data_IF_496144962078
#
_entry.id   IF_496144962078
#
_cell.length_a   1.000
_cell.length_b   1.000
_cell.length_c   1.000
_cell.angle_alpha   90.00
_cell.angle_beta   90.00
_cell.angle_gamma   90.00
#
_symmetry.space_group_name_H-M   'P 1'
#
loop_
_entity.id
_entity.type
_entity.pdbx_description
1 polymer ?
#
# COMPACT_ATOMS: atom_id res chain seq x y z
N UNK A 1 -51.42 44.98 24.91
CA UNK A 1 -51.20 45.26 23.99
C UNK A 1 -50.06 45.05 23.30
N UNK A 2 -50.02 44.45 21.98
CA UNK A 2 -49.39 43.56 21.16
C UNK A 2 -47.96 42.63 21.69
N UNK A 3 -48.86 41.28 21.08
CA UNK A 3 -49.04 40.36 20.36
C UNK A 3 -47.94 40.89 19.21
N UNK A 4 -47.05 39.57 18.54
CA UNK A 4 -46.53 39.50 17.04
C UNK A 4 -45.45 39.18 17.25
N UNK A 5 -44.24 38.24 17.40
CA UNK A 5 -44.02 37.18 16.49
C UNK A 5 -43.64 35.99 16.67
N UNK A 6 -43.88 35.14 16.85
CA UNK A 6 -43.64 33.69 16.72
C UNK A 6 -43.38 33.06 15.41
N UNK A 7 -43.01 32.65 14.63
CA UNK A 7 -42.94 32.07 13.12
C UNK A 7 -41.76 32.43 12.64
N UNK A 8 -40.71 31.59 12.77
CA UNK A 8 -39.95 31.46 11.40
C UNK A 8 -38.26 30.85 12.15
N UNK A 9 -38.82 29.60 12.27
CA UNK A 9 -37.28 28.79 12.32
C UNK A 9 -37.69 26.81 12.14
N UNK A 10 -38.65 27.05 11.25
CA UNK A 10 -38.69 25.45 10.74
C UNK A 10 -38.84 25.26 9.26
N UNK A 11 -37.93 25.35 8.67
CA UNK A 11 -37.43 24.68 7.41
C UNK A 11 -36.09 25.01 7.02
N UNK A 12 -35.48 24.50 7.42
CA UNK A 12 -33.92 24.13 6.94
C UNK A 12 -32.98 22.85 7.52
N UNK A 13 -33.54 21.56 7.04
CA UNK A 13 -33.17 20.51 7.95
C UNK A 13 -33.27 18.89 7.31
N UNK A 14 -34.34 19.56 5.95
CA UNK A 14 -34.36 18.09 5.15
C UNK A 14 -33.92 18.59 3.54
N UNK A 15 -32.67 18.49 3.75
CA UNK A 15 -31.92 18.51 2.09
C UNK A 15 -30.40 18.15 2.26
N UNK A 16 -30.29 17.58 3.09
CA UNK A 16 -28.57 16.76 3.21
C UNK A 16 -28.38 15.39 3.38
N UNK A 17 -29.61 14.69 3.24
CA UNK A 17 -29.23 13.04 3.54
C UNK A 17 -29.52 12.45 2.19
N UNK A 18 -29.13 12.86 0.84
CA UNK A 18 -29.57 12.15 -0.25
C UNK A 18 -28.98 12.16 -1.14
N UNK A 19 -27.94 12.72 -0.98
CA UNK A 19 -26.50 12.43 -1.93
C UNK A 19 -25.26 11.52 -1.15
N UNK A 20 -25.40 10.23 -0.74
CA UNK A 20 -24.57 9.09 0.09
C UNK A 20 -25.03 7.59 -0.62
N UNK A 21 -25.99 7.49 -1.65
CA UNK A 21 -26.38 6.52 -2.20
C UNK A 21 -26.33 5.99 -3.77
N UNK A 22 -25.10 6.23 -3.79
CA UNK A 22 -25.18 6.13 -5.36
C UNK A 22 -23.56 5.07 -5.42
N UNK A 23 -23.47 4.37 -4.76
CA UNK A 23 -22.49 3.18 -5.27
C UNK A 23 -22.74 1.68 -4.45
N UNK A 24 -23.79 1.68 -4.26
CA UNK A 24 -23.77 0.14 -3.44
C UNK A 24 -24.71 -0.60 -4.89
N UNK A 25 -23.85 -1.74 -5.26
CA UNK A 25 -24.52 -2.76 -6.08
C UNK A 25 -25.43 -3.86 -4.71
N UNK A 26 -26.28 -3.74 -5.07
CA UNK A 26 -27.15 -4.58 -4.04
C UNK A 26 -27.28 -5.92 -3.76
N UNK A 27 -26.54 -6.70 -4.76
CA UNK A 27 -26.59 -8.14 -5.05
C UNK A 27 -25.04 -9.20 -4.58
N UNK A 28 -24.50 -8.30 -4.23
CA UNK A 28 -22.83 -8.47 -3.12
C UNK A 28 -23.27 -8.38 -1.59
N UNK A 29 -23.19 -9.22 -1.16
CA UNK A 29 -23.22 -8.91 0.18
C UNK A 29 -22.19 -9.55 1.11
N UNK A 30 -20.97 -8.31 0.55
CA UNK A 30 -19.62 -8.79 0.59
C UNK A 30 -18.56 -7.56 -0.12
N UNK A 31 -18.08 -6.81 0.19
CA UNK A 31 -16.93 -6.02 -0.25
C UNK A 31 -16.67 -6.19 -1.18
N UNK A 32 -17.42 -5.77 -2.31
CA UNK A 32 -16.75 -5.83 -3.87
C UNK A 32 -15.91 -4.82 -4.05
N UNK A 33 -14.75 -4.89 -4.09
CA UNK A 33 -14.24 -3.69 -4.45
C UNK A 33 -14.07 -4.08 -6.16
N UNK A 34 -15.08 -4.57 -7.13
CA UNK A 34 -15.04 -5.07 -8.43
C UNK A 34 -14.25 -3.65 -9.38
N UNK A 35 -13.75 -3.84 -9.59
CA UNK A 35 -12.77 -3.22 -11.06
C UNK A 35 -13.72 -3.63 -12.61
N UNK A 36 -14.59 -2.99 -12.76
CA UNK A 36 -15.30 -3.18 -13.89
C UNK A 36 -14.01 -2.88 -15.46
N UNK A 37 -14.00 -3.83 -15.86
CA UNK A 37 -13.52 -3.60 -17.26
C UNK A 37 -14.19 -3.95 -18.69
N UNK A 38 -14.72 -2.72 -19.30
CA UNK A 38 -15.60 -3.37 -20.18
C UNK A 38 -14.78 -3.72 -21.62
N UNK A 39 -14.70 -4.55 -21.68
CA UNK A 39 -13.94 -5.35 -22.66
C UNK A 39 -14.95 -5.07 -24.41
N UNK A 40 -14.63 -5.18 -25.16
CA UNK A 40 -15.08 -4.37 -26.71
C UNK A 40 -16.56 -6.13 -26.85
N UNK A 41 -15.97 -7.00 -26.20
CA UNK A 41 -17.79 -8.07 -26.29
C UNK A 41 -19.18 -7.39 -25.87
N UNK A 42 -19.03 -5.97 -25.12
CA UNK A 42 -20.35 -5.91 -24.28
C UNK A 42 -20.61 -6.63 -22.85
N UNK A 43 -19.87 -7.98 -22.66
CA UNK A 43 -19.71 -8.24 -21.41
C UNK A 43 -19.10 -7.62 -19.98
N UNK A 44 -20.28 -7.45 -19.26
CA UNK A 44 -19.39 -6.99 -17.76
C UNK A 44 -18.81 -8.33 -16.94
N UNK A 45 -17.37 -7.83 -16.70
CA UNK A 45 -16.80 -9.30 -16.38
C UNK A 45 -16.79 -8.16 -14.86
N UNK A 46 -17.27 -9.24 -13.67
CA UNK A 46 -16.74 -8.54 -12.01
C UNK A 46 -15.83 -9.94 -11.77
N UNK A 47 -14.71 -9.14 -11.49
CA UNK A 47 -13.69 -9.70 -10.84
C UNK A 47 -13.90 -9.47 -9.21
N UNK A 48 -13.61 -10.43 -8.33
CA UNK A 48 -13.57 -10.66 -6.97
C UNK A 48 -11.76 -10.49 -6.59
N UNK A 49 -11.56 -9.85 -6.01
CA UNK A 49 -10.26 -9.28 -5.52
C UNK A 49 -9.46 -10.69 -4.53
N UNK A 50 -9.02 -11.26 -4.80
CA UNK A 50 -7.92 -12.33 -4.63
C UNK A 50 -6.86 -12.41 -3.57
N UNK A 51 -5.91 -11.31 -4.38
CA UNK A 51 -4.78 -10.63 -3.63
C UNK A 51 -4.67 -9.73 -3.99
N UNK A 52 -3.77 -8.68 -2.97
CA UNK A 52 -3.43 -7.51 -3.10
C UNK A 52 -1.36 -7.49 -2.69
N UNK A 53 -0.14 -6.86 -3.66
CA UNK A 53 0.44 -6.18 -3.17
C UNK A 53 1.23 -5.18 -3.71
N UNK A 54 0.96 -4.09 -2.31
CA UNK A 54 1.68 -2.84 -2.79
C UNK A 54 3.09 -2.85 -2.80
N UNK A 55 3.77 -2.85 -1.62
CA UNK A 55 5.32 -3.13 -1.23
C UNK A 55 5.55 -4.48 -1.07
N UNK A 56 6.57 -5.11 -1.57
CA UNK A 56 6.92 -6.43 -1.56
C UNK A 56 7.80 -6.67 0.32
N UNK A 57 7.50 -7.77 0.62
CA UNK A 57 8.15 -8.11 1.77
C UNK A 57 7.02 -7.82 3.12
N UNK A 58 6.03 -7.13 2.59
CA UNK A 58 4.67 -6.47 3.83
C UNK A 58 3.62 -7.94 4.23
N UNK A 59 3.44 -8.26 3.79
CA UNK A 59 2.23 -9.45 3.72
C UNK A 59 2.78 -11.10 3.74
N UNK A 60 4.39 -11.10 2.78
CA UNK A 60 5.16 -12.25 2.58
C UNK A 60 6.08 -12.41 3.45
N UNK A 61 6.28 -11.28 4.52
CA UNK A 61 7.58 -11.36 6.24
C UNK A 61 6.78 -10.67 7.00
N UNK A 62 6.07 -9.75 6.70
CA UNK A 62 5.80 -8.97 8.22
C UNK A 62 4.48 -9.14 8.62
N UNK A 63 3.12 -9.46 8.12
CA UNK A 63 2.14 -9.71 8.57
C UNK A 63 2.05 -11.33 8.38
N UNK A 64 1.76 -11.62 9.94
CA UNK A 64 1.61 -13.32 10.38
C UNK A 64 0.28 -13.79 9.46
N UNK A 65 0.66 -15.08 8.95
CA UNK A 65 0.17 -15.99 8.03
C UNK A 65 -1.19 -16.23 8.04
N UNK A 66 -1.82 -16.08 9.20
CA UNK A 66 -2.84 -16.04 10.25
C UNK A 66 -4.10 -14.91 9.68
N UNK A 67 -3.54 -14.18 9.11
CA UNK A 67 -3.82 -12.54 8.48
C UNK A 67 -3.66 -12.50 7.32
N UNK A 68 -3.36 -13.30 6.21
CA UNK A 68 -2.88 -12.62 5.10
C UNK A 68 -4.08 -12.94 3.84
N UNK A 69 -4.98 -13.43 4.56
CA UNK A 69 -6.77 -13.16 4.39
C UNK A 69 -7.64 -12.03 4.21
N UNK A 70 -7.13 -11.32 5.40
CA UNK A 70 -7.60 -10.56 5.89
C UNK A 70 -7.19 -9.17 5.01
N UNK A 71 -5.79 -9.33 4.74
CA UNK A 71 -4.83 -8.34 4.52
C UNK A 71 -5.00 -8.52 2.64
N UNK A 72 -5.26 -9.62 1.76
CA UNK A 72 -5.40 -9.81 0.70
C UNK A 72 -6.98 -9.51 -0.09
N UNK A 73 -7.74 -9.66 1.18
CA UNK A 73 -9.00 -9.34 0.78
C UNK A 73 -9.41 -8.14 1.17
N UNK A 74 -8.95 -7.49 1.86
CA UNK A 74 -9.04 -5.84 2.78
C UNK A 74 -8.28 -4.85 1.88
N UNK A 75 -8.60 -3.68 2.47
CA UNK A 75 -8.36 -2.43 1.60
C UNK A 75 -7.50 -1.90 2.11
N UNK A 76 -6.83 -0.71 1.31
CA UNK A 76 -5.33 -0.27 1.87
C UNK A 76 -5.37 0.86 2.97
N UNK A 77 -7.20 1.25 2.85
CA UNK A 77 -7.38 2.32 4.20
C UNK A 77 -7.47 1.94 5.07
N UNK A 78 -8.18 0.85 5.42
CA UNK A 78 -7.55 -0.12 6.80
C UNK A 78 -6.12 -0.52 7.60
N UNK A 79 -5.31 -0.50 6.63
CA UNK A 79 -3.86 -1.21 6.75
C UNK A 79 -3.18 -0.57 7.75
N UNK A 80 -3.19 0.39 8.47
CA UNK A 80 -2.27 1.02 9.51
C UNK A 80 -3.33 0.80 10.73
N UNK A 81 -4.92 0.68 10.97
CA UNK A 81 -5.13 0.25 11.51
C UNK A 81 -5.14 -1.24 11.93
N UNK A 82 -5.55 -1.89 10.76
CA UNK A 82 -5.41 -3.75 10.93
C UNK A 82 -3.60 -4.07 11.36
N UNK A 83 -2.53 -3.46 10.64
CA UNK A 83 -1.53 -4.56 10.42
C UNK A 83 -0.28 -3.44 10.77
N UNK A 84 0.05 -2.81 11.77
CA UNK A 84 0.68 -1.99 12.45
C UNK A 84 1.30 -2.61 13.31
N UNK A 85 0.69 -3.07 14.47
CA UNK A 85 1.04 -4.41 15.63
C UNK A 85 1.26 -5.86 14.90
N UNK A 86 1.40 -6.14 13.47
CA UNK A 86 1.81 -7.21 12.64
C UNK A 86 3.33 -6.18 12.13
N UNK A 87 3.96 -5.67 11.86
CA UNK A 87 4.93 -4.56 11.48
C UNK A 87 5.51 -4.75 12.44
N UNK A 88 5.31 -4.15 13.26
CA UNK A 88 6.03 -3.84 14.60
C UNK A 88 6.60 -4.90 15.36
N UNK A 89 5.37 -5.25 15.97
CA UNK A 89 5.87 -7.21 16.44
C UNK A 89 6.76 -7.93 15.67
N UNK A 90 6.91 -7.67 14.27
CA UNK A 90 7.46 -8.63 13.62
C UNK A 90 9.30 -7.81 12.95
N UNK A 91 9.42 -6.41 13.44
CA UNK A 91 10.74 -5.63 13.54
C UNK A 91 11.03 -5.84 14.68
N UNK A 92 10.52 -5.57 16.13
CA UNK A 92 11.14 -6.27 17.18
C UNK A 92 11.89 -7.44 17.85
N UNK A 93 10.71 -8.62 17.45
CA UNK A 93 10.79 -10.42 17.29
C UNK A 93 11.55 -10.95 16.89
N UNK A 94 11.39 -10.40 15.67
CA UNK A 94 12.00 -11.36 14.51
C UNK A 94 13.56 -10.47 14.31
N UNK A 95 13.50 -9.54 13.58
CA UNK A 95 13.93 -8.61 13.20
C UNK A 95 15.10 -8.01 14.23
N UNK A 96 14.76 -8.01 15.69
CA UNK A 96 15.46 -7.85 16.56
C UNK A 96 15.85 -5.89 16.82
N UNK A 97 14.49 -5.20 16.35
CA UNK A 97 15.19 -3.42 15.76
C UNK A 97 14.59 -3.02 17.08
N UNK A 98 14.84 -1.85 17.52
CA UNK A 98 13.74 -1.16 18.82
C UNK A 98 12.98 -0.72 18.55
N UNK A 99 12.00 0.09 19.10
CA UNK A 99 10.55 0.03 18.75
C UNK A 99 10.48 1.54 18.04
N UNK A 100 11.03 2.39 18.06
CA UNK A 100 11.20 3.93 17.00
C UNK A 100 11.41 3.21 15.59
N UNK A 101 12.72 2.34 15.55
CA UNK A 101 12.72 2.12 14.22
C UNK A 101 11.71 1.44 13.62
N UNK A 102 11.29 0.34 14.59
CA UNK A 102 9.91 -0.67 13.92
C UNK A 102 8.56 0.37 13.18
N UNK A 103 8.20 1.57 14.42
CA UNK A 103 7.58 2.95 14.36
C UNK A 103 7.51 3.00 12.55
N UNK A 104 9.12 3.38 12.19
CA UNK A 104 9.36 4.08 10.92
C UNK A 104 8.90 3.72 9.59
N UNK A 105 9.32 1.77 10.08
CA UNK A 105 8.99 0.64 8.83
C UNK A 105 7.71 0.55 8.75
N UNK A 106 7.20 0.53 9.96
CA UNK A 106 5.62 0.62 10.03
C UNK A 106 4.60 1.61 9.31
N UNK A 107 5.83 2.82 9.25
CA UNK A 107 4.48 4.41 8.49
C UNK A 107 5.41 4.69 7.40
N UNK A 108 5.98 3.61 7.15
CA UNK A 108 6.74 3.76 5.65
C UNK A 108 6.10 2.62 4.45
N UNK A 109 5.55 2.11 5.50
CA UNK A 109 5.36 0.71 4.62
C UNK A 109 3.78 0.78 4.45
N UNK A 110 2.97 1.22 5.25
CA UNK A 110 1.86 1.14 5.51
C UNK A 110 1.00 2.40 5.36
N UNK A 111 -0.03 2.31 4.84
CA UNK A 111 -1.19 1.09 3.63
C UNK A 111 0.19 0.64 3.13
N UNK A 112 -0.39 -1.02 2.49
CA UNK A 112 0.33 -1.45 1.96
C UNK A 112 -0.21 -0.85 0.45
N UNK A 113 0.03 -0.06 -0.31
CA UNK A 113 0.41 0.62 -1.98
C UNK A 113 1.47 0.99 -2.17
N UNK A 114 2.45 1.31 -3.51
CA UNK A 114 3.07 1.76 -3.81
C UNK A 114 2.99 3.52 -4.33
N UNK A 115 3.58 4.47 -3.72
CA UNK A 115 3.75 5.40 -3.69
C UNK A 115 4.04 5.89 -4.74
N UNK A 116 3.51 6.69 -5.29
CA UNK A 116 4.30 7.94 -6.60
C UNK A 116 3.66 9.61 -6.36
N UNK A 117 4.55 10.14 -6.49
CA UNK A 117 4.23 11.77 -6.08
C UNK A 117 5.35 12.49 -7.46
N UNK A 118 4.17 12.42 -8.55
CA UNK A 118 3.95 13.39 -9.66
C UNK A 118 4.83 14.22 -9.78
N UNK A 119 5.39 14.97 -8.82
CA UNK A 119 6.11 16.71 -8.86
C UNK A 119 6.95 16.89 -7.76
N UNK A 120 8.12 16.08 -7.14
CA UNK A 120 9.37 15.65 -6.94
C UNK A 120 10.24 15.87 -7.97
N UNK A 121 10.59 17.42 -8.11
CA UNK A 121 11.71 17.45 -8.80
C UNK A 121 13.25 16.72 -8.69
N UNK A 122 14.02 16.43 -9.43
CA UNK A 122 15.15 16.06 -9.28
C UNK A 122 15.94 14.70 -8.05
N UNK A 123 14.46 14.31 -7.50
CA UNK A 123 14.70 12.91 -6.71
C UNK A 123 14.99 11.70 -7.13
N UNK A 124 15.49 10.59 -6.76
CA UNK A 124 15.50 9.33 -7.26
C UNK A 124 14.37 8.50 -7.29
N UNK A 125 13.91 8.20 -8.55
CA UNK A 125 13.15 7.40 -9.23
C UNK A 125 13.55 5.58 -8.48
N UNK A 126 13.21 5.04 -7.44
CA UNK A 126 14.01 3.65 -6.67
C UNK A 126 12.39 3.46 -6.10
N UNK A 127 12.21 1.87 -5.49
CA UNK A 127 11.16 1.89 -4.55
C UNK A 127 12.13 1.70 -3.31
N UNK A 128 11.08 2.34 -2.34
CA UNK A 128 11.17 3.11 -0.70
C UNK A 128 11.55 4.66 -1.03
N UNK A 129 12.03 5.17 -2.65
CA UNK A 129 13.10 6.44 -2.50
C UNK A 129 11.42 7.63 -1.89
N UNK A 130 10.75 7.23 -1.60
CA UNK A 130 9.58 8.38 -1.33
C UNK A 130 10.03 8.61 0.49
N UNK A 131 10.66 7.72 1.25
CA UNK A 131 11.32 7.66 2.57
C UNK A 131 12.13 8.88 2.55
N UNK A 132 12.73 9.13 1.29
CA UNK A 132 13.89 10.28 1.76
C UNK A 132 13.75 11.37 0.62
N UNK A 133 11.53 11.61 0.99
CA UNK A 133 11.32 12.89 -0.25
C UNK A 133 11.74 12.51 -2.01
N UNK A 134 12.12 11.17 -2.22
CA UNK A 134 11.89 10.69 -3.90
C UNK A 134 10.83 11.34 -4.51
N UNK A 135 10.51 10.87 -5.65
CA UNK A 135 9.44 10.45 -6.67
C UNK A 135 8.90 9.47 -6.29
N UNK A 136 9.61 7.83 -5.57
CA UNK A 136 8.59 6.62 -4.70
C UNK A 136 8.73 5.81 -6.79
N UNK A 137 7.71 5.18 -6.63
CA UNK A 137 7.49 4.61 -7.60
C UNK A 137 8.45 3.04 -7.99
N UNK A 138 8.17 2.39 -8.45
CA UNK A 138 9.52 1.29 -9.02
C UNK A 138 10.26 1.15 -10.53
N UNK A 139 11.35 0.91 -10.53
CA UNK A 139 12.14 0.88 -11.75
C UNK A 139 12.19 -0.41 -12.28
N UNK A 140 12.22 -0.79 -12.97
CA UNK A 140 12.41 -2.05 -14.02
C UNK A 140 13.81 -2.41 -12.63
N UNK A 141 14.83 -1.89 -13.31
CA UNK A 141 16.09 -2.53 -12.53
C UNK A 141 16.14 -2.54 -10.71
N UNK A 142 14.85 -2.00 -9.95
CA UNK A 142 15.00 -2.34 -8.54
C UNK A 142 15.15 -3.55 -7.88
N UNK A 143 16.18 -3.68 -7.42
CA UNK A 143 16.28 -4.94 -6.46
C UNK A 143 15.37 -4.71 -4.97
N UNK A 144 14.11 -5.12 -5.18
CA UNK A 144 13.27 -4.45 -4.01
C UNK A 144 13.28 -5.58 -2.97
N UNK A 145 14.11 -6.67 -3.10
CA UNK A 145 13.63 -7.57 -1.88
C UNK A 145 15.18 -7.33 -1.40
N UNK A 146 16.16 -7.33 -1.71
CA UNK A 146 17.48 -6.58 -1.29
C UNK A 146 17.33 -5.16 -0.52
N UNK A 147 16.95 -3.92 -1.52
CA UNK A 147 16.56 -3.01 -0.72
C UNK A 147 15.44 -3.19 0.45
N UNK A 148 14.00 -4.41 0.53
CA UNK A 148 13.54 -4.45 1.15
C UNK A 148 13.83 -4.99 2.74
N UNK A 149 14.80 -6.16 2.36
CA UNK A 149 15.60 -6.84 3.64
C UNK A 149 16.43 -5.89 4.37
N UNK A 150 17.42 -5.03 3.09
CA UNK A 150 18.55 -4.26 3.44
C UNK A 150 17.40 -2.66 4.66
N UNK A 151 16.16 -2.82 4.43
CA UNK A 151 15.16 -1.78 5.09
C UNK A 151 15.15 -2.51 7.32
N UNK A 152 14.67 -3.78 6.66
CA UNK A 152 14.27 -4.46 7.58
C UNK A 152 15.24 -4.92 8.80
N UNK A 153 16.77 -5.51 8.12
CA UNK A 153 17.80 -6.33 9.00
C UNK A 153 18.64 -5.58 8.59
N UNK A 154 18.88 -4.17 7.79
CA UNK A 154 20.26 -3.45 7.29
C UNK A 154 20.14 -2.23 8.22
N UNK A 155 21.07 -1.27 7.92
CA UNK A 155 21.08 -0.27 7.89
C UNK A 155 20.57 1.04 6.89
N UNK A 156 20.11 0.68 5.70
CA UNK A 156 19.65 1.36 4.63
C UNK A 156 18.79 2.67 4.95
N UNK A 157 17.78 2.66 6.03
CA UNK A 157 17.42 3.84 6.68
C UNK A 157 17.90 3.91 7.88
N UNK A 158 19.62 4.02 8.08
CA UNK A 158 20.29 4.84 8.69
C UNK A 158 20.28 4.65 10.29
N UNK A 159 19.62 3.72 10.24
CA UNK A 159 19.41 2.77 12.27
C UNK A 159 20.34 1.60 12.28
N UNK A 160 21.50 1.75 12.61
CA UNK A 160 22.49 1.03 12.68
C UNK A 160 22.61 -0.10 14.17
N UNK A 161 21.62 0.18 14.76
CA UNK A 161 21.33 -0.89 15.59
C UNK A 161 20.25 -2.81 15.54
N UNK A 162 21.45 -3.24 15.98
CA UNK A 162 20.96 -5.12 15.57
C UNK A 162 20.66 -5.43 14.51
N UNK A 163 21.60 -4.59 13.75
CA UNK A 163 21.84 -5.06 12.57
C UNK A 163 21.88 -6.48 11.90
N UNK A 164 21.93 -7.26 11.22
CA UNK A 164 21.97 -8.70 10.63
C UNK A 164 22.13 -8.60 9.26
N UNK A 165 23.57 -8.66 8.82
CA UNK A 165 24.18 -8.43 7.65
C UNK A 165 23.85 -9.89 6.54
N UNK A 166 23.92 -11.32 7.39
CA UNK A 166 23.44 -11.62 6.76
C UNK A 166 22.29 -12.01 6.18
N UNK A 167 21.03 -11.34 6.52
CA UNK A 167 19.79 -10.85 5.92
C UNK A 167 19.37 -9.97 4.90
N UNK A 168 20.31 -9.49 4.66
CA UNK A 168 20.44 -8.11 3.93
C UNK A 168 20.18 -8.26 2.72
N UNK A 169 20.31 -9.48 1.92
CA UNK A 169 20.33 -9.94 0.69
C UNK A 169 19.79 -10.75 0.19
N UNK A 170 18.84 -11.34 -1.19
CA UNK A 170 18.63 -12.49 -1.16
C UNK A 170 19.68 -13.48 -2.40
N UNK A 171 20.58 -12.76 -2.22
CA UNK A 171 21.84 -13.65 -3.21
C UNK A 171 21.63 -13.04 -4.92
N UNK A 172 20.62 -12.14 -5.25
CA UNK A 172 20.23 -12.07 -6.64
C UNK A 172 20.61 -10.68 -6.96
N UNK A 173 21.84 -10.15 -7.21
CA UNK A 173 22.60 -9.05 -7.25
C UNK A 173 22.08 -7.95 -8.63
N UNK A 174 21.73 -8.71 -9.43
CA UNK A 174 21.10 -8.06 -10.71
C UNK A 174 20.52 -9.44 -12.06
N UNK A 175 19.67 -8.16 -12.95
CA UNK A 175 19.04 -8.78 -13.76
C UNK A 175 19.43 -9.84 -14.94
N UNK A 176 19.24 -10.47 -15.68
CA UNK A 176 19.96 -11.58 -15.92
C UNK A 176 20.32 -11.86 -17.43
N UNK A 177 19.07 -10.26 -18.18
CA UNK A 177 18.97 -9.74 -19.48
C UNK A 177 18.89 -8.38 -19.40
N UNK A 178 19.12 -7.53 -20.57
CA UNK A 178 18.68 -6.23 -20.57
C UNK A 178 17.65 -6.08 -21.12
N UNK A 179 17.26 -5.39 -20.51
CA UNK A 179 15.50 -4.63 -20.59
C UNK A 179 15.83 -3.73 -21.73
N UNK A 180 14.38 -3.44 -22.73
CA UNK A 180 14.20 -3.35 -23.78
C UNK A 180 13.91 -1.99 -23.57
N UNK A 181 14.63 -0.97 -24.84
CA UNK A 181 14.29 -0.07 -25.09
C UNK A 181 12.77 0.55 -25.59
N UNK A 182 11.87 -0.32 -25.83
CA UNK A 182 10.18 0.09 -26.29
C UNK A 182 9.43 -0.72 -25.41
N UNK A 183 8.16 -0.31 -25.48
CA UNK A 183 7.48 -0.60 -24.53
C UNK A 183 7.31 -2.32 -25.20
N UNK A 184 6.86 -3.34 -24.58
CA UNK A 184 6.39 -3.53 -22.83
C UNK A 184 7.70 -2.76 -22.13
N UNK A 185 9.06 -2.61 -22.36
CA UNK A 185 10.33 -2.82 -21.96
C UNK A 185 11.48 -4.02 -21.20
N UNK A 186 10.33 -5.24 -21.08
CA UNK A 186 10.69 -6.59 -20.56
C UNK A 186 11.56 -6.55 -21.44
N UNK A 187 12.71 -7.55 -20.79
CA UNK A 187 13.16 -8.98 -21.75
C UNK A 187 12.36 -9.78 -22.00
N UNK A 188 12.60 -10.78 -22.73
CA UNK A 188 12.23 -11.77 -23.38
C UNK A 188 12.18 -13.12 -22.26
N UNK A 189 11.35 -13.77 -21.84
CA UNK A 189 11.52 -14.77 -20.87
C UNK A 189 12.41 -15.93 -20.97
N UNK A 190 12.96 -16.55 -19.95
CA UNK A 190 13.95 -17.43 -19.57
C UNK A 190 13.49 -18.71 -20.44
#
# INVERSE_FOLDING_TARGET
>A
MNTVTKSFWIAASLGLALLVGACQDPRDGGFATGVSFNVTSGEHHVFAQRDRLGNPLVSEVMIRKARHHQHNYGMPGTDVADFTDDLTSFMIGVAGRDQAYASVIAGALLPDMLLVYPKRDGTPVFWLSWVFGGFGGRSLPDDVVDIGLGAIFGDLLGNTNNVTPGLTTDNVSANNKPFGSTFPYLATPN
#
